data_IF_664847114455
#
_entry.id   IF_664847114455
#
_cell.length_a   1.000
_cell.length_b   1.000
_cell.length_c   1.000
_cell.angle_alpha   90.00
_cell.angle_beta   90.00
_cell.angle_gamma   90.00
#
_symmetry.space_group_name_H-M   'P 1'
#
loop_
_entity.id
_entity.type
_entity.pdbx_description
1 polymer ?
#
# COMPACT_ATOMS: atom_id res chain seq x y z
N UNK A 1 13.46 -1.08 20.36
CA UNK A 1 12.54 -0.09 20.73
C UNK A 1 13.40 1.45 20.71
N UNK A 2 13.53 1.82 19.24
CA UNK A 2 14.62 2.69 19.34
C UNK A 2 13.90 4.04 19.86
N UNK A 3 14.40 4.88 20.52
CA UNK A 3 14.25 5.72 20.93
C UNK A 3 13.47 6.64 19.69
N UNK A 4 12.58 7.62 19.44
CA UNK A 4 12.07 8.38 18.67
C UNK A 4 13.15 9.54 18.93
N UNK A 5 13.76 10.08 17.90
CA UNK A 5 14.46 11.55 18.07
C UNK A 5 13.50 12.15 18.61
N UNK A 6 13.55 12.97 19.53
CA UNK A 6 13.16 14.56 20.21
C UNK A 6 12.95 15.59 18.91
N UNK A 7 11.57 15.52 18.78
CA UNK A 7 11.13 16.76 17.73
C UNK A 7 11.79 18.08 17.98
N UNK A 8 12.58 18.20 16.61
CA UNK A 8 13.23 19.70 16.52
C UNK A 8 12.88 20.65 17.48
N UNK A 9 13.25 21.65 18.07
CA UNK A 9 12.96 22.95 18.39
C UNK A 9 12.71 23.87 17.78
N UNK A 10 11.16 24.19 17.30
CA UNK A 10 10.75 25.42 16.33
C UNK A 10 11.76 26.49 16.64
N UNK A 11 12.04 26.58 15.42
CA UNK A 11 12.36 27.94 14.62
C UNK A 11 10.81 28.97 14.38
N UNK A 12 11.44 29.83 14.69
CA UNK A 12 10.27 31.07 14.46
C UNK A 12 10.13 31.31 12.87
N UNK A 13 11.00 30.41 12.01
CA UNK A 13 10.38 30.76 10.57
C UNK A 13 9.17 29.49 10.02
N UNK A 14 8.75 28.78 11.19
CA UNK A 14 8.06 27.49 11.20
C UNK A 14 6.85 27.94 11.24
N UNK A 15 5.84 29.29 11.26
CA UNK A 15 4.55 29.51 11.28
C UNK A 15 3.72 29.56 10.34
N UNK A 16 3.28 28.80 9.14
CA UNK A 16 2.44 28.29 8.46
C UNK A 16 3.50 29.30 6.91
N UNK A 17 4.43 27.99 6.51
CA UNK A 17 3.99 28.14 5.07
C UNK A 17 2.80 28.88 4.25
N UNK A 18 2.87 29.90 3.75
CA UNK A 18 1.92 29.98 2.13
C UNK A 18 1.31 28.20 1.70
N UNK A 19 0.94 27.42 2.24
CA UNK A 19 0.80 26.43 1.35
C UNK A 19 0.26 26.51 -0.45
N UNK A 20 1.42 25.92 -0.91
CA UNK A 20 1.16 25.62 -2.55
C UNK A 20 0.06 25.25 -2.83
N UNK A 21 -0.40 25.87 -4.11
CA UNK A 21 -1.83 24.41 -4.94
C UNK A 21 -2.06 22.75 -4.36
N UNK A 22 -2.77 22.20 -3.75
CA UNK A 22 -2.60 21.18 -3.02
C UNK A 22 -3.26 20.40 -4.46
N UNK A 23 -2.83 20.11 -5.21
CA UNK A 23 -3.19 19.29 -6.36
C UNK A 23 -2.70 17.68 -5.73
N UNK A 24 -3.63 16.89 -5.60
CA UNK A 24 -3.98 15.07 -5.02
C UNK A 24 -3.50 14.65 -6.44
N UNK A 25 -2.68 13.25 -5.92
CA UNK A 25 -2.43 12.33 -6.88
C UNK A 25 -3.79 11.99 -7.50
N UNK A 26 -4.05 11.65 -9.24
CA UNK A 26 -4.81 10.84 -9.93
C UNK A 26 -5.64 9.97 -9.01
N UNK A 27 -7.06 9.80 -8.44
CA UNK A 27 -7.82 8.95 -7.95
C UNK A 27 -7.13 7.09 -8.24
N UNK A 28 -6.90 6.96 -9.89
CA UNK A 28 -6.48 5.81 -10.27
C UNK A 28 -5.07 5.43 -9.74
N UNK A 29 -4.52 5.82 -8.94
CA UNK A 29 -3.26 5.88 -7.84
C UNK A 29 -3.44 4.76 -7.06
N UNK A 30 -4.75 5.00 -6.68
CA UNK A 30 -5.03 3.82 -5.35
C UNK A 30 -5.33 2.19 -6.16
N UNK A 31 -4.79 2.46 -7.78
CA UNK A 31 -4.74 0.77 -7.97
C UNK A 31 -2.99 0.86 -8.81
N UNK A 32 -2.58 1.54 -8.57
CA UNK A 32 -1.08 0.87 -8.86
C UNK A 32 0.07 1.84 -8.62
N UNK A 33 0.13 1.83 -7.31
CA UNK A 33 1.35 1.71 -6.65
C UNK A 33 2.38 0.51 -6.74
N UNK A 34 2.85 0.10 -7.65
CA UNK A 34 3.92 -0.31 -7.58
C UNK A 34 5.11 0.29 -6.62
N UNK A 35 5.38 -0.46 -5.77
CA UNK A 35 6.78 -0.97 -5.08
C UNK A 35 7.09 -2.19 -5.47
N UNK A 36 8.02 -1.86 -6.70
CA UNK A 36 8.60 -3.42 -6.79
C UNK A 36 9.55 -3.54 -5.96
N UNK A 37 9.68 -3.65 -4.91
CA UNK A 37 10.71 -4.89 -3.89
C UNK A 37 10.86 -5.82 -5.14
N UNK A 38 11.80 -6.30 -5.61
CA UNK A 38 11.96 -7.62 -5.75
C UNK A 38 11.10 -8.99 -4.76
N UNK A 39 11.04 -8.40 -3.62
CA UNK A 39 10.74 -9.25 -2.51
C UNK A 39 9.03 -8.87 -2.62
N UNK A 40 8.32 -9.87 -3.01
CA UNK A 40 7.19 -10.71 -2.02
C UNK A 40 7.83 -10.40 -0.70
N UNK A 41 6.43 -10.05 0.06
CA UNK A 41 6.96 -10.09 1.67
C UNK A 41 7.66 -11.27 1.63
N UNK A 42 7.87 -12.43 1.46
CA UNK A 42 8.36 -13.38 1.62
C UNK A 42 8.88 -14.33 0.46
N UNK A 43 9.77 -14.85 0.37
CA UNK A 43 10.24 -15.58 -0.80
C UNK A 43 9.56 -16.18 -1.29
N UNK A 44 8.26 -15.95 -2.60
CA UNK A 44 7.00 -16.68 -2.06
C UNK A 44 5.52 -16.32 -3.09
N UNK A 45 6.36 -15.70 -3.49
CA UNK A 45 4.94 -15.43 -5.15
C UNK A 45 4.85 -16.39 -5.78
N UNK A 46 4.53 -17.87 -5.07
CA UNK A 46 4.46 -18.94 -5.44
C UNK A 46 2.94 -18.99 -6.18
N UNK A 47 2.69 -18.75 -7.30
CA UNK A 47 1.63 -18.76 -7.84
C UNK A 47 1.20 -20.29 -8.03
N UNK A 48 -0.30 -20.94 -7.59
CA UNK A 48 -0.37 -22.09 -7.56
C UNK A 48 -1.47 -22.49 -6.34
N UNK A 49 -1.81 -23.52 -5.80
CA UNK A 49 -2.44 -23.82 -5.03
C UNK A 49 -2.62 -23.68 -3.48
N UNK A 50 -3.14 -23.11 -2.54
CA UNK A 50 -3.16 -22.64 -1.50
C UNK A 50 -4.19 -22.64 -0.49
N UNK A 51 -3.90 -22.96 1.01
CA UNK A 51 -4.57 -22.76 1.76
C UNK A 51 -4.19 -21.78 2.34
N UNK A 52 -5.64 -21.25 3.19
CA UNK A 52 -4.95 -19.78 4.50
C UNK A 52 -5.24 -20.48 6.03
N UNK A 53 -4.35 -19.73 6.47
CA UNK A 53 -4.42 -19.75 8.04
C UNK A 53 -5.92 -20.02 9.19
N UNK A 54 -6.61 -19.00 8.49
CA UNK A 54 -8.03 -18.97 8.92
C UNK A 54 -8.97 -18.61 7.93
N UNK A 55 -10.14 -18.64 8.26
CA UNK A 55 -11.45 -18.52 7.66
C UNK A 55 -11.41 -17.16 6.59
N UNK A 56 -11.62 -17.25 5.59
CA UNK A 56 -11.32 -15.62 4.91
C UNK A 56 -12.59 -14.94 3.87
N UNK A 57 -12.59 -13.95 4.35
CA UNK A 57 -13.47 -13.30 3.30
C UNK A 57 -13.02 -13.11 1.79
N UNK A 58 -13.66 -13.49 0.88
CA UNK A 58 -13.50 -13.85 -0.69
C UNK A 58 -14.42 -12.34 -1.39
N UNK A 59 -13.88 -11.09 -1.39
CA UNK A 59 -14.77 -9.88 -1.95
C UNK A 59 -14.81 -10.02 -3.42
N UNK A 60 -15.41 -9.22 -3.84
CA UNK A 60 -15.83 -9.04 -5.57
C UNK A 60 -14.42 -8.47 -6.26
N UNK A 61 -14.12 -7.34 -5.90
CA UNK A 61 -12.70 -6.44 -5.90
C UNK A 61 -11.92 -6.46 -4.74
N UNK A 62 -10.74 -5.99 -5.40
CA UNK A 62 -9.87 -5.36 -4.41
C UNK A 62 -10.23 -4.24 -3.53
N UNK A 63 -11.79 -4.17 -2.66
CA UNK A 63 -11.94 -2.99 -2.18
C UNK A 63 -12.96 -3.74 -0.94
N UNK A 64 -12.33 -3.81 0.50
CA UNK A 64 -13.74 -4.28 1.45
C UNK A 64 -14.91 -3.92 1.55
N UNK A 65 -15.19 -2.59 1.00
CA UNK A 65 -16.67 -2.44 0.85
C UNK A 65 -17.13 -3.55 -0.22
N UNK A 66 -16.51 -3.75 -0.78
CA UNK A 66 -17.14 -4.97 -2.32
C UNK A 66 -18.24 -5.50 -1.23
N UNK A 67 -18.72 -6.11 -2.07
CA UNK A 67 -19.56 -7.82 -1.37
C UNK A 67 -18.79 -8.87 -1.31
N UNK A 68 -18.65 -9.45 -0.20
CA UNK A 68 -18.17 -10.66 0.15
C UNK A 68 -19.00 -12.06 -0.74
N UNK A 69 -18.80 -12.10 -1.84
CA UNK A 69 -19.36 -13.17 -2.48
C UNK A 69 -18.74 -14.86 -1.91
N UNK A 70 -17.92 -14.59 -1.43
CA UNK A 70 -18.17 -16.15 -0.52
C UNK A 70 -17.20 -15.67 0.99
N UNK A 71 -17.23 -17.15 1.82
CA UNK A 71 -16.42 -17.02 2.54
C UNK A 71 -15.25 -18.48 2.28
N UNK A 72 -13.54 -18.22 2.40
CA UNK A 72 -13.00 -19.60 1.63
C UNK A 72 -12.54 -20.61 3.53
N UNK A 73 -13.03 -21.84 3.72
CA UNK A 73 -11.91 -21.69 4.75
C UNK A 73 -10.89 -22.31 5.36
N UNK A 74 -10.25 -22.10 6.37
CA UNK A 74 -9.09 -22.78 6.55
C UNK A 74 -8.35 -24.13 5.94
N UNK A 75 -9.44 -25.17 5.50
CA UNK A 75 -9.52 -26.68 5.26
C UNK A 75 -9.61 -26.15 3.33
N UNK A 76 -10.42 -25.20 3.09
CA UNK A 76 -10.24 -25.11 1.48
C UNK A 76 -9.13 -25.09 0.89
N UNK A 77 -8.58 -25.61 -0.27
CA UNK A 77 -7.60 -25.34 -1.44
C UNK A 77 -8.34 -24.25 -2.65
N UNK A 78 -7.45 -23.35 -2.64
CA UNK A 78 -7.86 -22.49 -3.66
C UNK A 78 -6.65 -22.03 -4.33
N UNK A 79 -6.89 -21.58 -5.53
CA UNK A 79 -5.86 -21.41 -6.92
C UNK A 79 -5.71 -19.79 -6.75
N UNK A 80 -4.28 -19.35 -6.55
CA UNK A 80 -4.11 -18.31 -6.75
C UNK A 80 -3.69 -17.87 -8.09
N UNK A 81 -4.12 -16.67 -9.00
CA UNK A 81 -4.63 -16.76 -10.03
C UNK A 81 -3.30 -15.82 -10.54
N UNK A 82 -2.52 -15.13 -9.71
CA UNK A 82 -1.21 -14.81 -9.84
C UNK A 82 -1.86 -13.27 -10.23
N UNK A 83 -2.83 -12.92 -10.31
CA UNK A 83 -3.42 -11.10 -9.98
C UNK A 83 -3.08 -10.79 -9.02
N UNK A 84 -2.40 -9.66 -8.28
CA UNK A 84 -2.51 -9.30 -6.93
C UNK A 84 -2.19 -7.66 -7.27
N UNK A 85 -2.48 -6.88 -6.12
CA UNK A 85 -2.74 -5.75 -5.83
C UNK A 85 -1.86 -5.20 -4.49
N UNK A 86 -1.14 -4.53 -4.69
CA UNK A 86 -0.91 -3.90 -3.08
C UNK A 86 -1.12 -2.27 -3.34
N UNK A 87 -2.19 -1.97 -2.28
CA UNK A 87 -2.63 -1.10 -2.30
C UNK A 87 -2.66 0.14 -1.28
N UNK A 88 -2.28 1.10 -1.38
CA UNK A 88 -1.39 2.03 -0.36
C UNK A 88 -2.29 3.46 -0.17
N UNK A 89 -3.04 3.81 0.70
CA UNK A 89 -3.44 5.07 0.34
C UNK A 89 -2.35 6.64 0.33
N UNK A 90 -2.17 7.19 -0.24
CA UNK A 90 -1.25 8.60 -0.30
C UNK A 90 -1.47 9.43 0.89
N UNK A 91 -0.38 9.75 1.48
CA UNK A 91 -0.21 10.28 2.81
C UNK A 91 0.30 11.79 2.31
N UNK A 92 -0.53 12.49 2.72
CA UNK A 92 -0.31 14.11 2.45
C UNK A 92 1.17 14.54 3.48
N UNK A 93 1.39 15.23 3.07
CA UNK A 93 2.73 16.37 3.79
C UNK A 93 2.51 17.32 3.31
N UNK A 94 3.53 18.37 4.25
CA UNK A 94 3.61 20.07 3.95
C UNK A 94 5.61 20.07 4.24
N UNK A 95 6.05 20.44 3.21
CA UNK A 95 7.42 20.70 3.21
C UNK A 95 7.37 21.64 4.16
N UNK A 96 8.31 21.56 4.74
CA UNK A 96 8.81 22.61 6.22
C UNK A 96 9.89 23.59 6.28
N UNK A 97 11.00 23.30 4.91
CA UNK A 97 12.02 23.82 4.52
C UNK A 97 12.46 23.73 3.26
N UNK A 98 12.85 24.80 2.57
CA UNK A 98 13.27 24.87 1.12
C UNK A 98 14.73 24.00 1.00
N UNK A 99 14.58 23.05 0.27
CA UNK A 99 15.91 21.89 0.35
C UNK A 99 15.99 21.78 -1.16
N UNK A 100 17.06 21.71 -2.17
CA UNK A 100 17.50 20.76 -3.46
C UNK A 100 16.00 21.44 -4.04
N UNK A 101 15.33 20.71 -5.08
CA UNK A 101 14.14 21.53 -5.41
C UNK A 101 13.07 21.81 -4.72
N UNK A 102 12.53 21.62 -3.35
CA UNK A 102 11.48 21.76 -2.62
C UNK A 102 11.64 23.11 -1.93
N UNK A 103 10.67 23.96 -2.01
CA UNK A 103 10.24 24.97 -1.26
C UNK A 103 9.25 24.55 -0.28
N UNK A 104 9.92 25.46 1.17
CA UNK A 104 8.84 25.22 2.10
C UNK A 104 7.25 25.88 1.86
N UNK A 105 6.71 25.16 2.19
CA UNK A 105 4.98 25.32 1.77
C UNK A 105 4.48 24.43 0.79
N UNK A 106 5.56 23.89 0.02
CA UNK A 106 5.15 22.27 -0.95
C UNK A 106 4.04 21.31 0.02
N UNK A 107 3.15 20.80 -1.51
CA UNK A 107 2.21 20.04 -0.95
C UNK A 107 2.66 19.20 -1.66
N UNK A 108 3.03 17.97 -0.71
CA UNK A 108 3.48 16.76 -1.22
C UNK A 108 2.59 15.54 -0.87
N UNK A 109 2.28 13.92 -1.75
CA UNK A 109 1.85 12.94 -0.93
C UNK A 109 2.91 11.55 -1.08
N UNK A 110 3.22 11.00 0.38
CA UNK A 110 4.18 9.85 -0.32
C UNK A 110 3.19 9.08 -0.59
N UNK A 111 3.68 8.15 -1.97
CA UNK A 111 2.73 7.48 -2.72
C UNK A 111 3.06 5.94 -2.36
N UNK A 112 4.93 5.72 -2.19
CA UNK A 112 5.77 5.09 -2.00
C UNK A 112 6.68 4.95 -1.23
N UNK A 113 7.69 3.72 -0.36
CA UNK A 113 8.62 3.80 0.46
C UNK A 113 9.53 2.93 -0.21
N UNK A 114 10.35 3.08 -1.17
CA UNK A 114 11.33 2.23 -2.11
C UNK A 114 12.57 1.97 -1.52
N UNK A 115 12.46 1.85 -0.11
CA UNK A 115 13.56 1.32 0.84
C UNK A 115 14.85 2.40 0.86
N UNK A 116 15.58 1.90 2.03
CA UNK A 116 16.80 2.38 2.20
C UNK A 116 16.60 4.36 2.76
N UNK A 117 16.27 4.76 2.93
CA UNK A 117 15.55 6.27 3.46
C UNK A 117 15.09 7.12 1.97
N UNK A 118 14.59 6.16 0.91
CA UNK A 118 14.18 6.29 -0.71
C UNK A 118 12.69 6.47 -0.54
N UNK A 119 11.92 7.05 -0.79
CA UNK A 119 9.98 7.15 -0.87
C UNK A 119 9.76 7.82 -2.46
N UNK A 120 8.73 7.32 -3.19
CA UNK A 120 8.52 8.09 -4.09
C UNK A 120 7.20 9.17 -3.62
N UNK A 121 7.12 10.14 -3.94
CA UNK A 121 6.20 11.10 -3.74
C UNK A 121 5.40 11.75 -4.80
N UNK A 122 4.28 12.36 -5.07
CA UNK A 122 3.61 13.05 -5.49
C UNK A 122 3.62 14.63 -5.26
N UNK A 123 3.72 15.54 -6.48
CA UNK A 123 4.20 16.52 -6.21
C UNK A 123 3.44 17.58 -7.54
N UNK A 124 2.36 18.64 -7.28
CA UNK A 124 1.95 18.99 -8.67
C UNK A 124 1.77 18.36 -9.41
N UNK A 125 1.53 16.67 -10.29
CA UNK A 125 1.59 16.02 -11.72
C UNK A 125 2.89 15.61 -11.66
N UNK A 126 3.62 15.42 -10.64
CA UNK A 126 5.13 14.77 -11.04
C UNK A 126 5.23 13.82 -9.71
N UNK A 127 5.52 12.86 -10.68
CA UNK A 127 6.74 11.49 -9.24
C UNK A 127 8.32 12.05 -8.82
N UNK A 128 8.44 12.51 -7.98
CA UNK A 128 10.18 12.49 -7.88
C UNK A 128 10.49 11.62 -6.43
N UNK A 129 11.83 10.99 -6.98
CA UNK A 129 12.02 10.10 -6.06
C UNK A 129 12.74 11.33 -4.77
N UNK A 130 12.08 10.72 -3.72
CA UNK A 130 12.14 11.97 -2.72
C UNK A 130 13.28 11.20 -1.21
N UNK A 131 14.10 11.47 -1.09
CA UNK A 131 14.98 11.14 0.08
C UNK A 131 14.69 11.85 1.43
N UNK A 132 14.94 11.13 2.71
CA UNK A 132 14.79 11.78 3.89
C UNK A 132 15.35 12.82 4.86
N UNK A 133 15.83 13.36 3.53
CA UNK A 133 16.47 14.60 3.82
C UNK A 133 15.66 15.89 3.93
N UNK A 134 14.70 16.30 3.73
CA UNK A 134 13.88 16.82 3.74
C UNK A 134 12.67 17.07 4.71
N UNK A 135 13.06 18.02 5.38
CA UNK A 135 11.67 18.54 6.60
C UNK A 135 10.82 18.53 6.12
N UNK A 136 9.55 17.24 6.32
CA UNK A 136 8.33 17.30 5.78
C UNK A 136 7.39 17.05 7.00
N UNK A 137 6.34 18.10 7.37
CA UNK A 137 5.27 17.89 8.33
C UNK A 137 3.98 17.00 7.63
N UNK A 138 4.15 15.19 7.34
CA UNK A 138 2.88 14.44 7.18
C UNK A 138 1.83 14.75 8.03
N UNK A 139 0.58 14.65 7.53
CA UNK A 139 -0.59 14.61 7.85
C UNK A 139 -0.61 13.18 8.63
N UNK A 140 -1.63 12.80 9.11
CA UNK A 140 -2.58 11.70 9.78
C UNK A 140 -2.82 10.67 8.63
N UNK A 141 -2.12 9.63 9.13
CA UNK A 141 -2.15 8.32 7.61
C UNK A 141 -3.81 8.09 7.21
N UNK A 142 -3.89 8.34 6.48
CA UNK A 142 -5.53 7.96 5.37
C UNK A 142 -5.80 6.63 6.18
N UNK A 143 -7.01 6.42 6.90
CA UNK A 143 -7.53 5.28 6.54
C UNK A 143 -8.29 4.89 5.13
N UNK A 144 -8.00 4.12 4.21
CA UNK A 144 -8.43 3.23 2.71
C UNK A 144 -8.82 1.82 3.19
N UNK A 145 -10.36 1.94 3.31
CA UNK A 145 -10.91 0.55 3.15
C UNK A 145 -9.90 -0.33 1.98
N UNK A 146 -9.65 -0.09 1.00
CA UNK A 146 -8.91 -1.05 -0.02
C UNK A 146 -7.10 -0.94 0.29
N UNK A 147 -6.33 -0.45 1.47
CA UNK A 147 -4.91 -0.40 2.47
C UNK A 147 -4.99 -1.95 2.33
N UNK A 148 -4.21 -2.25 1.74
CA UNK A 148 -3.09 -3.44 2.25
C UNK A 148 -2.89 -4.13 0.68
N UNK A 149 -2.77 -5.66 1.13
CA UNK A 149 -2.00 -6.75 -0.28
C UNK A 149 -3.70 -7.31 -0.72
N UNK A 150 -3.86 -7.15 -1.59
CA UNK A 150 -4.57 -8.21 -2.16
C UNK A 150 -4.36 -9.34 -3.25
N UNK A 151 -5.23 -10.31 -3.07
CA UNK A 151 -4.71 -11.77 -3.87
C UNK A 151 -5.86 -12.38 -4.56
N UNK A 152 -5.56 -11.91 -5.67
CA UNK A 152 -6.85 -12.84 -6.57
C UNK A 152 -7.12 -14.59 -6.75
N UNK A 153 -7.99 -15.03 -6.10
CA UNK A 153 -7.84 -16.54 -6.15
C UNK A 153 -9.38 -17.32 -6.91
N UNK A 154 -9.24 -18.24 -7.42
CA UNK A 154 -9.93 -19.05 -7.70
C UNK A 154 -10.41 -20.52 -7.05
N UNK A 155 -11.81 -20.65 -6.77
CA UNK A 155 -11.89 -21.85 -6.25
C UNK A 155 -12.24 -23.03 -6.39
N UNK A 156 -12.74 -24.12 -6.00
CA UNK A 156 -12.43 -25.69 -7.08
C UNK A 156 -14.16 -25.69 -7.65
N UNK A 157 -14.80 -24.85 -7.25
CA UNK A 157 -16.13 -24.44 -8.21
C UNK A 157 -15.81 -23.40 -9.01
N UNK A 158 -14.97 -22.82 -9.77
CA UNK A 158 -14.61 -21.31 -10.58
C UNK A 158 -15.21 -20.08 -10.11
N UNK A 159 -15.38 -20.24 -8.64
CA UNK A 159 -15.91 -18.77 -8.16
C UNK A 159 -14.78 -18.09 -8.01
N UNK A 160 -14.25 -16.78 -8.50
CA UNK A 160 -13.18 -16.40 -8.34
C UNK A 160 -13.18 -14.89 -7.27
N UNK A 161 -12.46 -14.02 -6.76
CA UNK A 161 -12.48 -12.97 -5.96
C UNK A 161 -11.16 -12.48 -5.39
N UNK A 162 -11.03 -11.63 -4.56
CA UNK A 162 -9.80 -10.64 -3.78
C UNK A 162 -9.64 -11.52 -2.15
N UNK A 163 -8.79 -11.39 -2.17
CA UNK A 163 -8.47 -11.45 -0.43
C UNK A 163 -7.58 -10.59 -0.02
N UNK A 164 -7.89 -9.82 0.92
CA UNK A 164 -6.63 -8.81 1.80
C UNK A 164 -5.83 -9.75 2.53
N UNK A 165 -4.71 -9.10 2.91
CA UNK A 165 -3.13 -9.36 3.39
C UNK A 165 -3.88 -11.44 3.81
N UNK A 166 -3.58 -11.79 2.55
CA UNK A 166 -4.05 -13.37 3.06
C UNK A 166 -2.61 -14.36 3.88
N UNK A 167 -3.18 -14.76 5.01
CA UNK A 167 -2.45 -15.52 5.69
C UNK A 167 -2.16 -16.95 5.31
N UNK A 168 -0.74 -17.21 4.29
CA UNK A 168 -1.00 -18.56 3.85
C UNK A 168 -0.77 -19.54 4.91
N UNK A 169 -1.49 -20.73 4.88
CA UNK A 169 -0.66 -21.95 5.61
C UNK A 169 0.38 -22.50 4.96
N UNK A 170 1.35 -23.10 5.57
CA UNK A 170 2.18 -24.09 5.15
C UNK A 170 1.71 -25.41 4.56
N UNK A 171 0.34 -25.75 4.71
CA UNK A 171 0.23 -26.74 4.28
C UNK A 171 0.10 -26.93 3.37
N UNK A 172 0.50 -28.20 2.57
CA UNK A 172 0.42 -28.16 0.99
C UNK A 172 -0.90 -28.74 0.92
N UNK A 173 -1.47 -28.24 -0.64
CA UNK A 173 -3.06 -28.70 -0.82
C UNK A 173 -2.30 -28.77 -2.45
N UNK A 174 -3.60 -29.46 -3.19
CA UNK A 174 -3.95 -29.37 -4.43
C UNK A 174 -5.32 -29.32 -4.99
N UNK A 175 -5.44 -28.28 -5.81
CA UNK A 175 -6.71 -28.56 -6.47
C UNK A 175 -6.25 -29.14 -8.10
N UNK A 176 -7.63 -30.23 -8.28
CA UNK A 176 -7.62 -31.03 -9.40
C UNK A 176 -7.71 -30.23 -10.61
N UNK A 177 -7.13 -29.68 -11.65
CA UNK A 177 -7.32 -29.50 -12.73
C UNK A 177 -8.09 -30.49 -13.50
N UNK A 178 -9.46 -29.71 -13.37
CA UNK A 178 -10.51 -29.98 -14.59
C UNK A 178 -10.27 -29.89 -16.42
#
# INVERSE_FOLDING_TARGET
MSAEAPALPWSRTLTHPQLAEDVPPPEDLYAGSYEMTTDCPEQGCAYGPARFAANTPLYAREDTRSPVVATITAAECVMRTGADALLSAPRRGVVLETAGQFTAGDVVYLTNYEGEGFSTIWRRGEYITFADEVVVRWDERPTDPREGYWVEVTRANGQTGWVLNPDISDQSCSVARR
#
